data_IF_565035336870
#
_entry.id   IF_565035336870
#
_cell.length_a   1.000
_cell.length_b   1.000
_cell.length_c   1.000
_cell.angle_alpha   90.00
_cell.angle_beta   90.00
_cell.angle_gamma   90.00
#
_symmetry.space_group_name_H-M   'P 1'
#
loop_
_entity.id
_entity.type
_entity.pdbx_description
1 polymer ?
#
# COMPACT_ATOMS: atom_id res chain seq x y z
N UNK A 1 -19.88 -1.06 -10.07
CA UNK A 1 -19.84 -1.52 -11.59
C UNK A 1 -17.86 -1.54 -11.55
N UNK A 2 -17.03 -2.28 -11.24
CA UNK A 2 -15.67 -2.23 -11.65
C UNK A 2 -15.61 -1.26 -12.84
N UNK A 3 -14.45 -0.87 -12.65
CA UNK A 3 -14.16 0.13 -14.00
C UNK A 3 -12.50 -1.49 -14.53
N UNK A 4 -13.03 -2.44 -15.01
CA UNK A 4 -12.39 -3.40 -15.33
C UNK A 4 -10.93 -3.07 -16.62
N UNK A 5 -11.34 -1.96 -16.89
CA UNK A 5 -10.50 -0.98 -17.64
C UNK A 5 -8.84 -1.15 -17.56
N UNK A 6 -9.52 -0.56 -16.30
CA UNK A 6 -7.56 -0.57 -15.27
C UNK A 6 -6.68 -1.82 -15.57
N UNK A 7 -7.85 -3.04 -15.14
CA UNK A 7 -6.52 -4.23 -15.14
C UNK A 7 -6.62 -5.01 -16.70
N UNK A 8 -7.10 -5.05 -17.48
CA UNK A 8 -7.20 -5.07 -18.81
C UNK A 8 -5.60 -4.63 -19.86
N UNK A 9 -5.15 -3.37 -19.51
CA UNK A 9 -4.15 -2.75 -20.19
C UNK A 9 -3.03 -3.49 -19.10
N UNK A 10 -2.24 -3.91 -17.94
CA UNK A 10 -1.41 -4.70 -17.61
C UNK A 10 -1.37 -5.65 -17.83
N UNK A 11 -1.88 -6.39 -18.60
CA UNK A 11 -1.57 -7.54 -19.39
C UNK A 11 -0.60 -8.04 -20.18
N UNK A 12 -0.59 -7.19 -21.12
CA UNK A 12 0.07 -6.81 -22.44
C UNK A 12 1.79 -7.03 -21.55
N UNK A 13 2.12 -6.00 -20.51
CA UNK A 13 3.10 -5.76 -19.96
C UNK A 13 3.90 -7.03 -19.17
N UNK A 14 3.06 -8.01 -18.73
CA UNK A 14 3.50 -8.84 -17.82
C UNK A 14 2.96 -7.47 -15.81
N UNK A 15 2.80 -8.86 -15.35
CA UNK A 15 2.40 -7.95 -14.12
C UNK A 15 3.92 -7.94 -13.40
N UNK A 16 4.77 -7.00 -14.03
CA UNK A 16 6.03 -6.97 -13.53
C UNK A 16 6.42 -5.77 -12.32
N UNK A 17 5.57 -4.36 -12.40
CA UNK A 17 5.52 -3.41 -12.07
C UNK A 17 4.66 -3.18 -10.92
N UNK A 18 4.77 -3.24 -9.47
CA UNK A 18 3.98 -2.49 -8.70
C UNK A 18 4.05 -1.14 -8.38
N UNK A 19 2.93 -0.43 -8.51
CA UNK A 19 2.69 0.84 -8.60
C UNK A 19 2.29 1.62 -7.28
N UNK A 20 2.43 2.51 -6.44
CA UNK A 20 1.72 2.97 -5.05
C UNK A 20 0.63 3.43 -5.59
N UNK A 21 0.36 3.94 -6.96
CA UNK A 21 -1.04 4.42 -7.48
C UNK A 21 -2.54 2.87 -6.91
N UNK A 22 -1.70 1.75 -7.41
CA UNK A 22 -2.55 0.64 -7.34
C UNK A 22 -2.92 0.30 -6.01
N UNK A 23 -1.62 0.20 -5.16
CA UNK A 23 -2.19 0.03 -3.49
C UNK A 23 -2.98 0.90 -2.69
N UNK A 24 -2.67 2.12 -3.31
CA UNK A 24 -3.95 3.38 -3.13
C UNK A 24 -5.29 3.25 -3.47
N UNK A 25 -5.42 2.76 -4.63
CA UNK A 25 -6.72 2.24 -5.25
C UNK A 25 -6.95 0.78 -4.59
N UNK A 26 -6.52 -0.05 -4.10
CA UNK A 26 -6.86 -1.21 -3.45
C UNK A 26 -7.69 -0.42 -1.92
N UNK A 27 -6.22 0.41 -1.47
CA UNK A 27 -6.99 0.69 -0.38
C UNK A 27 -8.57 1.60 0.08
N UNK A 28 -8.40 2.21 -1.37
CA UNK A 28 -9.82 3.44 -1.41
C UNK A 28 -10.89 1.85 -1.65
N UNK A 29 -10.80 0.93 -2.15
CA UNK A 29 -12.03 -0.54 -1.91
C UNK A 29 -11.95 -1.08 -1.02
N UNK A 30 -11.07 -1.44 -0.12
CA UNK A 30 -10.83 -2.04 0.94
C UNK A 30 -11.46 -1.26 2.14
N UNK A 31 -11.33 0.06 2.36
CA UNK A 31 -12.26 1.50 3.22
C UNK A 31 -13.37 1.02 2.89
N UNK A 32 -14.24 0.54 1.48
CA UNK A 32 -15.42 1.17 1.63
C UNK A 32 -16.18 0.45 2.41
N UNK A 33 -16.92 1.30 3.21
CA UNK A 33 -18.19 0.46 3.97
C UNK A 33 -17.62 -0.33 5.20
N UNK A 34 -16.49 0.00 5.70
CA UNK A 34 -16.22 -0.96 6.92
C UNK A 34 -15.53 0.14 7.70
N UNK A 35 -14.96 -0.09 9.28
CA UNK A 35 -14.50 0.71 9.94
C UNK A 35 -13.72 1.00 9.39
N UNK A 36 -13.41 2.28 9.40
CA UNK A 36 -12.54 3.44 9.05
C UNK A 36 -12.45 4.12 7.38
N UNK A 37 -13.97 4.06 7.02
CA UNK A 37 -14.25 4.15 5.50
C UNK A 37 -13.91 6.07 5.64
N UNK A 38 -13.94 6.66 6.61
CA UNK A 38 -13.57 7.56 6.71
C UNK A 38 -12.44 8.48 7.02
N UNK A 39 -11.51 7.15 7.36
CA UNK A 39 -10.25 7.38 7.15
C UNK A 39 -9.35 7.58 6.18
N UNK A 40 -9.23 8.34 5.24
CA UNK A 40 -9.29 8.85 3.90
C UNK A 40 -8.64 7.50 3.37
N UNK A 41 -9.75 6.95 2.55
CA UNK A 41 -10.03 5.88 1.03
C UNK A 41 -9.14 6.52 0.35
N UNK A 42 -7.56 6.08 -0.17
CA UNK A 42 -6.93 5.95 -1.65
C UNK A 42 -5.93 7.17 -0.63
N UNK A 43 -5.81 7.45 0.22
CA UNK A 43 -5.18 8.79 0.50
C UNK A 43 -3.97 8.19 1.30
N UNK A 44 -2.64 8.83 1.30
CA UNK A 44 -2.29 8.82 2.23
C UNK A 44 -2.62 9.35 3.19
N UNK A 45 -2.10 8.75 5.16
CA UNK A 45 -2.49 9.57 6.31
C UNK A 45 -2.05 10.92 6.50
N UNK A 46 -2.87 11.82 7.09
CA UNK A 46 -2.13 13.45 7.23
C UNK A 46 -2.00 13.17 8.86
N UNK A 47 -2.37 12.15 9.20
CA UNK A 47 -1.87 12.32 11.24
C UNK A 47 -1.18 11.36 11.31
N UNK A 48 -0.44 11.70 12.47
CA UNK A 48 0.45 11.01 13.15
C UNK A 48 -0.33 9.13 13.86
N UNK A 49 0.09 7.94 13.19
CA UNK A 49 -0.35 6.89 13.81
C UNK A 49 0.74 6.13 14.61
N UNK A 50 0.24 5.89 15.63
CA UNK A 50 0.94 4.21 16.41
C UNK A 50 0.18 3.10 16.17
N UNK A 51 1.43 2.01 16.67
CA UNK A 51 0.69 0.75 16.85
C UNK A 51 0.69 0.35 17.86
N UNK A 52 -0.13 -0.17 19.07
CA UNK A 52 -0.69 -0.88 20.22
C UNK A 52 -0.10 0.49 21.06
N UNK A 53 -0.63 0.24 22.57
CA UNK A 53 -0.56 1.40 23.70
C UNK A 53 -1.97 2.15 23.41
N UNK A 54 -2.54 3.02 23.94
CA UNK A 54 -3.39 3.95 24.23
C UNK A 54 -3.33 5.21 23.50
N UNK A 55 -1.93 5.42 23.63
CA UNK A 55 -1.43 6.99 23.37
C UNK A 55 -0.14 6.67 22.48
N UNK A 56 0.40 7.91 21.72
CA UNK A 56 1.69 8.50 21.46
C UNK A 56 2.85 7.56 22.72
N UNK A 57 2.62 8.20 23.80
CA UNK A 57 3.73 7.96 24.76
C UNK A 57 3.51 6.60 25.65
N UNK A 58 2.80 5.75 25.04
CA UNK A 58 2.82 4.06 25.64
C UNK A 58 2.85 3.27 24.75
N UNK A 59 3.17 3.80 22.87
CA UNK A 59 3.20 2.83 21.87
C UNK A 59 4.04 2.01 21.62
N UNK A 60 4.07 0.91 21.43
CA UNK A 60 5.04 -0.12 20.66
C UNK A 60 5.79 0.31 19.68
N UNK A 61 5.10 1.18 18.90
CA UNK A 61 5.60 1.38 17.69
C UNK A 61 5.58 2.43 17.12
N UNK A 62 6.21 3.70 16.71
CA UNK A 62 5.77 4.91 16.13
C UNK A 62 6.21 5.27 14.95
N UNK A 63 5.29 4.58 13.39
CA UNK A 63 5.81 4.46 12.08
C UNK A 63 6.55 6.02 11.99
N UNK A 64 7.04 6.37 11.13
CA UNK A 64 7.41 7.74 10.32
C UNK A 64 6.48 8.58 10.14
N UNK A 65 7.04 9.87 10.13
CA UNK A 65 5.97 11.08 10.08
C UNK A 65 5.29 10.56 9.18
N UNK A 66 3.96 11.48 9.15
CA UNK A 66 2.89 11.42 7.99
C UNK A 66 3.66 12.38 6.67
N UNK A 67 4.33 13.32 7.10
CA UNK A 67 5.23 14.37 6.21
C UNK A 67 6.10 13.83 5.13
N UNK A 68 6.90 12.41 5.67
CA UNK A 68 7.45 11.50 5.11
C UNK A 68 7.10 10.63 4.41
N UNK A 69 5.59 10.42 4.53
CA UNK A 69 5.22 8.74 3.64
C UNK A 69 4.94 9.16 2.07
N UNK A 70 5.29 9.96 1.28
CA UNK A 70 5.32 9.90 0.47
C UNK A 70 6.32 9.96 -0.63
N UNK A 71 7.42 10.14 0.01
CA UNK A 71 9.18 10.02 -0.19
C UNK A 71 9.64 8.76 -0.14
N UNK A 72 8.74 7.72 1.45
CA UNK A 72 9.73 6.96 1.52
C UNK A 72 8.67 5.74 0.74
N UNK A 73 7.02 5.86 0.40
CA UNK A 73 6.84 5.17 -0.48
C UNK A 73 7.23 5.36 -2.12
N UNK A 74 7.65 6.16 -2.41
CA UNK A 74 8.55 6.50 -3.34
C UNK A 74 9.63 5.82 -3.45
N UNK A 75 10.49 5.69 -2.44
CA UNK A 75 11.66 4.75 -2.06
C UNK A 75 11.02 3.39 -2.40
N UNK A 76 10.37 2.94 -1.47
CA UNK A 76 9.25 1.71 -1.63
C UNK A 76 9.14 0.99 -3.28
N UNK A 77 8.43 1.86 -3.64
CA UNK A 77 8.27 1.20 -5.00
C UNK A 77 9.76 1.37 -6.10
N UNK A 78 10.45 2.33 -6.07
CA UNK A 78 11.60 2.38 -6.54
C UNK A 78 12.50 0.93 -6.40
N UNK A 79 12.41 0.56 -4.75
CA UNK A 79 12.66 -0.81 -4.24
C UNK A 79 12.37 -2.10 -5.38
N UNK A 80 10.95 -1.98 -5.13
CA UNK A 80 10.26 -2.88 -5.59
C UNK A 80 10.28 -3.30 -7.20
N UNK A 81 10.92 -2.49 -7.51
CA UNK A 81 11.33 -2.29 -9.17
C UNK A 81 12.50 -2.83 -9.31
N UNK A 82 13.64 -2.57 -8.63
CA UNK A 82 15.40 -2.54 -8.52
C UNK A 82 14.98 -4.18 -8.25
N UNK A 83 14.20 -4.90 -7.32
CA UNK A 83 14.40 -5.86 -7.48
C UNK A 83 13.56 -7.15 -7.36
N UNK A 84 12.90 -6.73 -8.47
CA UNK A 84 11.92 -8.15 -9.33
C UNK A 84 12.92 -9.26 -10.02
N UNK A 85 14.40 -8.87 -9.92
CA UNK A 85 15.06 -10.35 -10.42
C UNK A 85 15.01 -11.41 -9.18
N UNK A 86 14.22 -11.00 -7.72
CA UNK A 86 13.94 -12.00 -6.89
C UNK A 86 12.68 -12.48 -7.24
N UNK A 87 12.45 -14.02 -8.08
CA UNK A 87 11.65 -14.95 -8.40
C UNK A 87 10.33 -15.12 -7.17
N UNK A 88 9.54 -15.01 -7.29
CA UNK A 88 8.22 -14.74 -6.65
C UNK A 88 8.70 -15.97 -5.87
N UNK A 89 8.45 -15.89 -4.34
CA UNK A 89 7.91 -16.98 -3.96
C UNK A 89 7.21 -17.72 -3.88
N UNK A 90 7.62 -19.14 -4.74
CA UNK A 90 6.34 -19.83 -5.24
C UNK A 90 5.98 -21.30 -4.38
N UNK A 91 6.04 -21.18 -3.01
CA UNK A 91 5.68 -22.18 -1.89
C UNK A 91 5.74 -23.18 -2.53
N UNK A 92 6.19 -24.18 -2.05
CA UNK A 92 6.22 -25.40 -2.64
C UNK A 92 4.82 -25.92 -2.22
N UNK A 93 4.04 -26.28 -3.26
CA UNK A 93 2.42 -26.73 -2.50
C UNK A 93 3.00 -28.40 -2.32
N UNK A 94 3.20 -28.21 -0.72
CA UNK A 94 2.67 -29.95 -0.46
C UNK A 94 0.98 -30.20 -0.65
#
# INVERSE_FOLDING_TARGET
>A
MINVKIVKREEKDGFKKLYIRLIRNIHAILLDSVRGQNKQPGEFRKSQNWIGGSSLTNAYFIPPHHSQIEELMGDFENFLHKRWSVRPYIGNKT
#
